data_IF_228002639430
#
_entry.id   IF_228002639430
#
_cell.length_a   1.000
_cell.length_b   1.000
_cell.length_c   1.000
_cell.angle_alpha   90.00
_cell.angle_beta   90.00
_cell.angle_gamma   90.00
#
_symmetry.space_group_name_H-M   'P 1'
#
loop_
_entity.id
_entity.type
_entity.pdbx_description
1 polymer ?
#
# COMPACT_ATOMS: atom_id res chain seq x y z
N UNK A 1 13.37 -18.29 -26.05
CA UNK A 1 13.06 -17.09 -24.66
C UNK A 1 12.89 -15.53 -25.51
N UNK A 2 12.12 -15.11 -25.84
CA UNK A 2 11.37 -14.12 -26.53
C UNK A 2 11.51 -12.92 -25.22
N UNK A 3 13.18 -12.06 -25.50
CA UNK A 3 13.73 -10.91 -24.78
C UNK A 3 12.07 -10.01 -25.31
N UNK A 4 11.31 -9.62 -24.17
CA UNK A 4 10.58 -7.91 -24.77
C UNK A 4 12.03 -7.47 -24.56
N UNK A 5 11.71 -6.17 -25.70
CA UNK A 5 12.64 -4.99 -25.93
C UNK A 5 12.29 -3.94 -24.60
N UNK A 6 12.94 -3.50 -24.37
CA UNK A 6 12.73 -2.44 -23.19
C UNK A 6 12.27 -0.85 -24.15
N UNK A 7 12.57 -0.45 -25.44
CA UNK A 7 12.07 0.53 -26.35
C UNK A 7 11.66 -0.08 -27.42
N UNK A 8 10.44 0.63 -28.14
CA UNK A 8 10.21 0.13 -29.38
C UNK A 8 10.14 1.72 -30.14
N UNK A 9 10.79 1.64 -31.25
CA UNK A 9 10.36 2.88 -32.18
C UNK A 9 9.11 2.49 -33.60
N UNK A 10 8.56 3.11 -33.45
CA UNK A 10 7.34 3.04 -34.14
C UNK A 10 7.36 3.89 -35.18
N UNK A 11 7.02 3.29 -36.94
CA UNK A 11 6.42 4.74 -37.16
C UNK A 11 4.60 5.43 -36.87
N UNK A 12 4.47 6.40 -37.21
CA UNK A 12 2.74 6.65 -37.30
C UNK A 12 2.31 6.59 -38.21
N UNK A 13 2.74 5.94 -39.66
CA UNK A 13 2.38 5.58 -40.63
C UNK A 13 2.75 4.11 -41.21
N UNK A 14 2.06 3.24 -40.61
CA UNK A 14 2.50 1.76 -40.80
C UNK A 14 1.65 1.61 -42.01
N UNK A 15 1.78 0.27 -42.83
CA UNK A 15 0.76 -0.13 -44.12
C UNK A 15 -0.14 -0.47 -43.72
N UNK A 16 -0.32 -1.19 -42.92
CA UNK A 16 -1.31 -2.03 -41.97
C UNK A 16 -2.14 -1.05 -41.01
N UNK A 17 -1.79 0.15 -40.46
CA UNK A 17 -2.35 0.86 -39.44
C UNK A 17 -2.05 2.37 -39.18
N UNK A 18 -2.49 2.56 -37.87
CA UNK A 18 -1.74 3.93 -37.18
C UNK A 18 -1.16 3.72 -35.96
N UNK A 19 0.31 3.82 -36.11
CA UNK A 19 0.86 3.61 -34.91
C UNK A 19 0.67 4.40 -33.71
N UNK A 20 0.10 5.98 -33.66
CA UNK A 20 -1.08 6.20 -32.23
C UNK A 20 -1.36 5.30 -31.61
N UNK A 21 -2.34 4.65 -32.35
CA UNK A 21 -3.47 3.26 -31.61
C UNK A 21 -3.09 1.78 -31.47
N UNK A 22 -1.14 1.88 -32.07
CA UNK A 22 -0.20 0.78 -31.85
C UNK A 22 -0.11 0.97 -30.27
N UNK A 23 0.41 2.29 -29.91
CA UNK A 23 0.74 2.59 -28.71
C UNK A 23 0.26 1.71 -27.84
N UNK A 24 -1.23 1.82 -27.69
CA UNK A 24 -2.40 1.44 -26.90
C UNK A 24 -2.29 -0.31 -26.56
N UNK A 25 -2.19 -0.62 -27.75
CA UNK A 25 -1.97 -2.30 -27.81
C UNK A 25 -0.65 -3.00 -27.19
N UNK A 26 0.45 -2.25 -27.73
CA UNK A 26 1.60 -2.42 -26.58
C UNK A 26 1.99 -2.15 -25.46
N UNK A 27 1.58 -1.24 -24.76
CA UNK A 27 1.13 -0.92 -23.53
C UNK A 27 -0.02 -1.85 -22.78
N UNK A 28 -1.06 -2.19 -23.36
CA UNK A 28 -1.79 -3.11 -22.95
C UNK A 28 -0.67 -4.76 -23.10
N UNK A 29 0.00 -4.88 -23.83
CA UNK A 29 0.57 -6.29 -23.99
C UNK A 29 1.97 -6.10 -23.02
N UNK A 30 2.48 -4.89 -22.96
CA UNK A 30 3.92 -5.27 -22.98
C UNK A 30 3.73 -3.61 -21.75
N UNK A 31 3.49 -3.44 -20.67
CA UNK A 31 3.50 -2.26 -19.75
C UNK A 31 4.61 -1.70 -19.74
N UNK A 32 6.15 -2.30 -19.65
CA UNK A 32 7.49 -1.45 -19.16
C UNK A 32 7.48 -1.61 -20.45
N UNK A 33 7.67 -1.77 -21.78
CA UNK A 33 8.03 -1.10 -22.73
C UNK A 33 7.64 0.67 -23.34
N UNK A 34 8.89 0.83 -23.07
CA UNK A 34 8.54 2.33 -23.75
C UNK A 34 8.28 2.85 -25.36
N UNK A 35 7.92 3.20 -25.71
CA UNK A 35 7.18 3.39 -27.23
C UNK A 35 7.84 4.87 -27.43
N UNK A 36 8.16 4.98 -28.68
CA UNK A 36 8.58 6.47 -28.98
C UNK A 36 8.28 6.52 -31.01
N UNK A 37 7.50 7.26 -30.89
CA UNK A 37 6.50 7.50 -32.47
C UNK A 37 7.85 8.18 -32.90
N UNK A 38 7.99 8.07 -34.28
CA UNK A 38 8.75 8.42 -35.42
C UNK A 38 7.40 9.12 -36.32
N UNK A 39 7.70 10.12 -37.02
CA UNK A 39 6.63 10.96 -38.17
C UNK A 39 7.74 11.76 -39.27
N UNK A 40 7.04 11.46 -40.43
CA UNK A 40 8.13 12.01 -41.72
C UNK A 40 7.26 14.02 -41.07
N UNK A 41 6.16 14.13 -41.29
CA UNK A 41 5.42 15.11 -40.72
C UNK A 41 4.72 15.36 -39.43
N UNK A 42 5.32 15.68 -38.92
CA UNK A 42 4.73 16.36 -37.17
C UNK A 42 3.26 16.98 -37.33
N UNK A 43 2.60 16.35 -37.01
CA UNK A 43 1.09 16.62 -36.70
C UNK A 43 0.97 17.07 -34.81
N UNK A 44 0.23 18.07 -34.56
CA UNK A 44 0.54 18.60 -32.93
C UNK A 44 -0.43 17.60 -32.60
N UNK A 45 -1.99 17.94 -33.36
CA UNK A 45 -2.89 16.36 -32.58
C UNK A 45 -2.51 15.15 -32.35
N UNK A 46 -1.71 14.66 -33.14
CA UNK A 46 -1.31 12.98 -33.23
C UNK A 46 -0.14 13.05 -32.14
N UNK A 47 0.84 13.80 -31.88
CA UNK A 47 1.67 13.81 -30.82
C UNK A 47 1.20 14.19 -29.74
N UNK A 48 -0.36 14.78 -29.42
CA UNK A 48 -1.04 14.77 -28.53
C UNK A 48 -1.29 13.98 -27.89
N UNK A 49 -2.00 13.17 -28.87
CA UNK A 49 -2.83 11.87 -28.64
C UNK A 49 -1.86 10.10 -28.25
N UNK A 50 -0.81 10.31 -29.18
CA UNK A 50 0.31 9.39 -28.99
C UNK A 50 1.04 9.50 -27.30
N UNK A 51 1.27 11.07 -26.90
CA UNK A 51 1.41 10.82 -25.53
C UNK A 51 0.17 10.56 -24.33
N UNK A 52 -1.00 10.68 -24.74
CA UNK A 52 -2.22 10.05 -24.15
C UNK A 52 -2.11 8.95 -23.88
N UNK A 53 -1.83 8.64 -25.01
CA UNK A 53 -2.04 6.80 -25.25
C UNK A 53 -0.93 6.32 -24.31
N UNK A 54 0.35 7.37 -24.06
CA UNK A 54 1.25 6.70 -22.80
C UNK A 54 2.68 6.26 -23.92
N UNK A 55 2.38 6.87 -25.53
CA UNK A 55 3.99 6.83 -25.60
C UNK A 55 5.15 7.67 -25.50
N UNK A 56 6.44 7.26 -24.48
CA UNK A 56 7.39 8.06 -24.17
C UNK A 56 7.36 9.55 -24.52
N UNK A 57 7.56 9.42 -26.25
CA UNK A 57 8.03 10.75 -26.71
C UNK A 57 7.47 10.69 -28.41
N UNK A 58 7.36 11.32 -29.11
CA UNK A 58 7.20 11.43 -30.24
C UNK A 58 7.91 12.75 -31.02
N UNK A 59 8.53 12.17 -32.01
CA UNK A 59 9.89 12.80 -32.85
C UNK A 59 9.51 12.86 -34.54
N UNK A 60 10.00 13.85 -34.78
CA UNK A 60 9.70 14.43 -36.55
C UNK A 60 10.76 13.41 -37.48
N UNK A 61 10.97 12.59 -38.10
CA UNK A 61 12.22 12.50 -38.95
C UNK A 61 12.17 13.75 -39.56
N UNK A 62 14.25 13.52 -39.44
CA UNK A 62 15.07 14.85 -40.07
C UNK A 62 15.01 16.00 -38.93
N UNK A 63 14.57 15.79 -37.46
CA UNK A 63 14.91 16.61 -36.32
C UNK A 63 16.60 16.12 -35.89
N UNK A 64 17.66 16.86 -35.58
CA UNK A 64 18.73 16.42 -35.38
C UNK A 64 19.14 14.94 -34.76
N UNK A 65 19.14 14.35 -35.63
CA UNK A 65 19.96 12.91 -34.85
C UNK A 65 20.85 12.79 -33.46
N UNK A 66 21.06 14.35 -33.03
CA UNK A 66 21.88 14.34 -31.53
C UNK A 66 20.20 14.06 -30.75
N UNK A 67 19.33 14.28 -30.66
CA UNK A 67 17.99 14.17 -30.08
C UNK A 67 17.57 12.84 -29.66
N UNK A 68 17.80 12.14 -30.46
CA UNK A 68 17.23 10.50 -30.93
C UNK A 68 17.93 9.68 -29.83
N UNK A 69 19.09 9.53 -29.95
CA UNK A 69 20.37 9.05 -29.28
C UNK A 69 19.79 9.00 -27.31
N UNK A 70 20.11 10.53 -27.18
CA UNK A 70 19.59 10.84 -25.29
C UNK A 70 18.22 10.81 -25.11
N UNK A 71 17.65 10.84 -26.15
CA UNK A 71 15.96 10.13 -26.04
C UNK A 71 16.11 9.02 -25.81
N UNK A 72 16.06 8.02 -26.87
CA UNK A 72 16.39 6.59 -26.58
C UNK A 72 16.68 5.86 -25.08
N UNK A 73 17.83 6.84 -24.64
CA UNK A 73 18.71 6.25 -23.70
C UNK A 73 17.90 6.61 -22.13
N UNK A 74 17.13 7.81 -22.08
CA UNK A 74 16.11 7.95 -21.02
C UNK A 74 15.07 7.02 -21.11
N UNK A 75 14.89 6.43 -22.60
CA UNK A 75 13.20 5.94 -22.48
C UNK A 75 13.65 4.30 -21.73
N UNK A 76 15.07 3.98 -22.43
CA UNK A 76 15.63 2.48 -21.73
C UNK A 76 15.77 2.40 -20.08
N UNK A 77 16.63 4.02 -19.54
CA UNK A 77 16.30 3.93 -18.45
C UNK A 77 15.14 3.86 -17.58
N UNK A 78 14.45 4.97 -18.05
CA UNK A 78 12.73 4.43 -17.79
C UNK A 78 12.10 2.82 -17.50
N UNK A 79 12.15 2.37 -18.97
CA UNK A 79 11.64 1.17 -19.14
C UNK A 79 12.68 -0.31 -18.28
N UNK A 80 14.08 0.23 -17.85
CA UNK A 80 14.61 -0.64 -16.61
C UNK A 80 14.09 -0.13 -15.41
N UNK A 81 14.32 0.75 -15.04
CA UNK A 81 13.37 1.50 -13.16
C UNK A 81 12.76 0.74 -13.37
N UNK A 82 11.27 0.99 -13.93
CA UNK A 82 10.22 0.20 -14.18
C UNK A 82 10.01 -1.23 -13.63
N UNK A 83 11.27 -2.01 -14.73
CA UNK A 83 11.37 -3.37 -14.59
C UNK A 83 12.04 -3.73 -13.39
N UNK A 84 12.58 -3.02 -12.73
CA UNK A 84 13.30 -3.10 -11.22
C UNK A 84 12.15 -2.34 -10.01
N UNK A 85 11.47 -1.64 -10.41
CA UNK A 85 10.41 -1.15 -9.81
C UNK A 85 9.74 -2.51 -9.43
N UNK A 86 8.89 -3.06 -10.33
CA UNK A 86 7.99 -4.22 -10.52
C UNK A 86 8.55 -5.51 -10.00
N UNK A 87 9.53 -6.13 -10.17
CA UNK A 87 10.86 -7.10 -9.20
C UNK A 87 10.70 -6.62 -7.50
N UNK A 88 10.96 -5.57 -7.16
CA UNK A 88 11.18 -4.84 -5.76
C UNK A 88 9.30 -5.43 -5.46
N UNK A 89 8.30 -4.85 -5.81
CA UNK A 89 6.92 -4.99 -5.98
C UNK A 89 6.60 -6.69 -5.09
N UNK A 90 6.99 -7.53 -5.97
CA UNK A 90 7.30 -8.95 -6.28
C UNK A 90 7.64 -9.33 -5.08
N UNK A 91 9.09 -9.07 -4.72
CA UNK A 91 9.34 -9.38 -3.80
C UNK A 91 9.09 -8.67 -2.44
N UNK A 92 8.38 -8.18 -2.39
CA UNK A 92 7.64 -7.72 -1.20
C UNK A 92 6.71 -8.20 -1.14
N UNK A 93 5.53 -8.07 -1.69
CA UNK A 93 4.44 -9.06 -2.30
C UNK A 93 4.67 -10.67 -1.92
N UNK A 94 5.73 -11.46 -1.70
CA UNK A 94 6.29 -12.63 -1.55
C UNK A 94 6.43 -12.38 -0.22
N UNK A 95 7.14 -11.81 0.63
CA UNK A 95 7.74 -11.66 1.65
C UNK A 95 6.63 -11.50 2.78
N UNK A 96 6.12 -10.76 2.11
CA UNK A 96 4.48 -10.40 3.37
C UNK A 96 2.91 -11.41 2.72
N UNK A 97 3.35 -12.16 1.85
CA UNK A 97 2.30 -13.05 1.69
C UNK A 97 1.71 -13.59 2.95
N UNK A 98 0.53 -14.85 2.72
CA UNK A 98 -0.19 -15.39 3.42
C UNK A 98 1.21 -16.85 3.80
N UNK A 99 1.60 -17.21 2.61
CA UNK A 99 2.52 -18.52 2.60
C UNK A 99 3.68 -17.99 3.31
N UNK A 100 4.32 -16.75 3.84
CA UNK A 100 5.41 -16.55 4.35
C UNK A 100 5.02 -16.58 6.15
N UNK A 101 3.78 -16.76 6.29
CA UNK A 101 2.85 -17.12 7.75
C UNK A 101 3.60 -18.45 8.20
N UNK A 102 4.41 -18.97 9.32
CA UNK A 102 4.50 -19.90 9.71
C UNK A 102 3.91 -20.54 10.47
N UNK A 103 3.40 -21.94 10.48
CA UNK A 103 2.87 -23.12 11.31
C UNK A 103 1.85 -23.40 10.28
N UNK A 104 1.03 -24.83 10.78
CA UNK A 104 0.28 -25.57 10.07
C UNK A 104 -0.81 -26.00 11.42
N UNK A 105 -0.96 -25.42 12.61
CA UNK A 105 -2.20 -25.95 13.27
C UNK A 105 -3.07 -25.41 12.61
N UNK A 106 -4.22 -26.09 13.64
CA UNK A 106 -5.75 -25.66 12.62
C UNK A 106 -5.93 -24.52 12.88
N UNK A 107 -6.30 -24.01 14.27
CA UNK A 107 -6.30 -22.60 14.69
C UNK A 107 -5.41 -21.30 13.43
N UNK A 108 -4.61 -21.74 13.33
CA UNK A 108 -3.20 -20.77 12.74
C UNK A 108 -4.09 -20.75 11.24
N UNK A 109 -4.41 -22.19 10.81
CA UNK A 109 -4.57 -22.26 9.20
C UNK A 109 -6.40 -21.75 8.91
N UNK A 110 -7.12 -21.92 9.97
CA UNK A 110 -8.87 -21.49 10.15
C UNK A 110 -8.49 -19.86 10.20
N UNK A 111 -7.27 -18.74 10.98
CA UNK A 111 -7.18 -17.38 10.92
C UNK A 111 -6.70 -16.84 9.67
N UNK A 112 -6.32 -17.57 8.68
CA UNK A 112 -5.40 -17.57 7.42
C UNK A 112 -6.35 -17.67 6.58
N UNK A 113 -7.28 -18.36 6.32
CA UNK A 113 -8.49 -18.38 5.84
C UNK A 113 -9.70 -17.24 5.76
N UNK A 114 -9.83 -16.79 6.92
CA UNK A 114 -10.75 -15.67 7.33
C UNK A 114 -10.21 -14.55 6.99
N UNK A 115 -8.72 -14.23 6.90
CA UNK A 115 -8.03 -12.90 6.82
C UNK A 115 -7.99 -13.36 4.59
N UNK A 116 -8.02 -14.03 4.26
CA UNK A 116 -6.95 -14.30 2.77
C UNK A 116 -8.83 -14.36 2.49
N UNK A 117 -10.18 -14.45 2.83
CA UNK A 117 -11.39 -14.28 2.61
C UNK A 117 -11.48 -12.68 2.58
N UNK A 118 -11.35 -12.22 3.67
CA UNK A 118 -11.24 -10.13 4.12
C UNK A 118 -10.90 -9.55 2.90
N UNK A 119 -9.55 -10.16 2.48
CA UNK A 119 -8.26 -9.64 1.61
C UNK A 119 -8.63 -8.40 0.44
N UNK A 120 -9.68 -9.83 -0.51
CA UNK A 120 -10.53 -9.11 -1.24
C UNK A 120 -11.22 -8.09 -1.54
N UNK A 121 -11.54 -7.60 -0.14
CA UNK A 121 -12.71 -7.04 0.38
C UNK A 121 -11.93 -5.46 0.59
N UNK A 122 -12.63 -4.55 0.35
CA UNK A 122 -11.74 -2.92 1.38
C UNK A 122 -12.79 -3.11 3.02
N UNK A 123 -13.49 -3.77 3.49
CA UNK A 123 -14.17 -3.26 4.91
C UNK A 123 -13.43 -3.45 5.77
N UNK A 124 -13.31 -2.59 6.80
CA UNK A 124 -12.62 -2.66 7.97
C UNK A 124 -12.31 -4.49 8.42
N UNK A 125 -11.08 -4.37 9.22
CA UNK A 125 -10.60 -5.71 9.81
C UNK A 125 -10.39 -4.86 11.37
N UNK A 126 -10.61 -5.76 11.98
CA UNK A 126 -10.33 -6.05 13.40
C UNK A 126 -9.52 -7.49 13.84
N UNK A 127 -7.88 -7.72 13.98
CA UNK A 127 -7.03 -8.09 14.49
C UNK A 127 -7.32 -8.21 15.71
N UNK A 128 -7.51 -10.04 16.56
CA UNK A 128 -7.64 -9.69 18.06
C UNK A 128 -6.50 -10.70 18.22
N UNK A 129 -6.10 -10.77 19.24
CA UNK A 129 -4.81 -11.97 20.13
C UNK A 129 -3.65 -11.36 21.16
N UNK A 130 -3.25 -11.84 21.73
CA UNK A 130 -2.37 -11.62 22.43
C UNK A 130 -0.91 -11.20 21.72
N UNK A 131 -0.68 -10.26 22.71
CA UNK A 131 0.91 -9.18 21.85
C UNK A 131 1.40 -10.76 21.30
N UNK A 132 2.43 -10.19 21.00
CA UNK A 132 3.09 -11.33 19.66
C UNK A 132 2.77 -12.92 18.90
N UNK A 133 1.22 -12.41 18.48
CA UNK A 133 0.88 -13.25 18.06
C UNK A 133 1.38 -13.08 16.36
N UNK A 134 1.67 -12.37 16.04
CA UNK A 134 1.54 -11.61 14.56
C UNK A 134 1.22 -10.63 13.93
N UNK A 135 -0.22 -10.07 14.58
CA UNK A 135 -1.30 -8.92 14.12
C UNK A 135 -0.31 -8.59 12.77
N UNK A 136 0.46 -7.87 12.93
CA UNK A 136 1.01 -6.99 12.26
C UNK A 136 1.38 -7.64 10.54
N UNK A 137 2.27 -8.82 11.01
CA UNK A 137 2.33 -10.22 9.75
C UNK A 137 0.90 -10.16 9.16
N UNK A 138 -0.30 -10.66 9.88
CA UNK A 138 -1.21 -10.50 9.05
C UNK A 138 -1.99 -9.42 8.47
N UNK A 139 -1.80 -8.43 8.81
CA UNK A 139 -1.95 -6.96 8.46
C UNK A 139 -1.50 -6.33 6.99
N UNK A 140 0.01 -6.83 7.20
CA UNK A 140 0.71 -6.86 6.08
C UNK A 140 0.03 -8.11 4.91
N UNK A 141 0.10 -9.04 5.44
CA UNK A 141 -0.51 -10.30 4.82
C UNK A 141 -1.70 -9.55 3.71
N UNK A 142 -3.11 -9.47 4.16
CA UNK A 142 -4.15 -9.05 3.90
C UNK A 142 -4.02 -7.14 3.01
N UNK A 143 -3.00 -6.51 3.70
CA UNK A 143 -2.61 -5.51 2.30
C UNK A 143 -2.30 -6.28 1.11
N UNK A 144 -1.43 -7.08 1.37
CA UNK A 144 -0.57 -7.34 -0.13
C UNK A 144 -1.22 -7.88 -0.64
N UNK A 145 -2.16 -8.90 0.00
CA UNK A 145 -3.22 -9.78 -0.65
C UNK A 145 -4.45 -9.21 -1.48
N UNK A 146 -4.37 -7.83 -1.23
CA UNK A 146 -5.60 -6.97 -1.56
C UNK A 146 -5.53 -6.30 -3.11
N UNK A 147 -6.41 -5.34 -3.33
CA UNK A 147 -6.63 -4.63 -4.58
C UNK A 147 -5.74 -3.59 -4.33
N UNK A 148 -5.29 -3.32 -3.37
CA UNK A 148 -4.49 -1.93 -3.16
C UNK A 148 -2.99 -2.47 -2.68
N UNK A 149 -2.49 -3.70 -3.15
CA UNK A 149 -1.67 -4.33 -2.65
C UNK A 149 -0.05 -3.08 -3.34
N UNK A 150 -0.09 -2.63 -4.27
CA UNK A 150 0.73 -1.77 -4.92
C UNK A 150 0.69 -0.39 -4.11
N UNK A 151 -0.81 -0.12 -3.47
CA UNK A 151 -0.61 1.18 -2.58
C UNK A 151 0.15 1.43 -1.38
N UNK A 152 0.43 2.54 -0.41
CA UNK A 152 0.91 2.78 0.65
C UNK A 152 0.20 1.45 1.70
N UNK A 153 0.89 1.04 2.39
CA UNK A 153 0.82 0.42 3.66
C UNK A 153 1.10 1.15 4.76
N UNK A 154 0.49 2.22 5.69
CA UNK A 154 1.25 2.65 6.51
C UNK A 154 0.72 1.98 8.02
N UNK A 155 1.29 1.44 8.88
CA UNK A 155 1.52 1.31 10.13
C UNK A 155 1.92 2.70 11.23
N UNK A 156 0.70 2.56 12.66
CA UNK A 156 1.14 3.04 13.43
C UNK A 156 0.75 2.40 14.53
N UNK A 157 1.49 2.38 15.70
CA UNK A 157 1.32 1.88 17.12
C UNK A 157 0.88 3.17 17.59
N UNK A 158 -0.57 2.78 18.28
CA UNK A 158 -1.31 4.01 19.10
C UNK A 158 -0.67 4.10 20.50
N UNK A 159 -0.05 3.13 21.38
CA UNK A 159 0.63 2.93 22.61
C UNK A 159 1.70 4.14 22.09
N UNK A 160 2.63 3.93 21.67
CA UNK A 160 3.98 4.65 20.83
C UNK A 160 3.80 6.17 21.07
N UNK A 161 3.29 7.13 21.29
CA UNK A 161 3.08 8.21 21.33
C UNK A 161 1.94 9.04 22.44
N UNK A 162 2.73 9.77 23.04
CA UNK A 162 1.49 11.01 23.88
C UNK A 162 0.03 11.03 23.07
N UNK A 163 -1.06 11.45 23.37
CA UNK A 163 -2.36 11.84 22.73
C UNK A 163 -1.77 13.19 21.80
N UNK A 164 -1.55 13.65 22.39
CA UNK A 164 -0.97 15.14 21.51
C UNK A 164 -0.30 14.74 19.98
N UNK A 165 0.54 14.20 20.37
CA UNK A 165 1.32 13.91 19.22
C UNK A 165 0.99 12.67 18.22
N UNK A 166 0.25 12.00 18.97
CA UNK A 166 -0.81 10.63 18.13
C UNK A 166 -1.79 11.19 17.44
N UNK A 167 -2.34 12.32 17.98
CA UNK A 167 -2.92 12.93 16.89
C UNK A 167 -2.47 13.97 16.04
N UNK A 168 -1.47 14.66 16.29
CA UNK A 168 -0.63 15.67 15.12
C UNK A 168 0.23 14.45 14.06
N UNK A 169 0.55 13.33 14.14
CA UNK A 169 1.16 12.05 13.36
C UNK A 169 -0.08 11.54 12.50
N UNK A 170 -1.05 10.90 13.10
CA UNK A 170 -2.49 10.56 12.61
C UNK A 170 -3.40 11.48 11.19
N UNK A 171 -3.93 12.80 12.14
CA UNK A 171 -4.70 13.57 11.37
C UNK A 171 -3.46 14.77 10.41
N UNK A 172 -2.49 15.22 11.10
CA UNK A 172 -1.30 16.19 10.41
C UNK A 172 -1.86 17.11 11.60
N UNK A 173 -1.10 18.59 10.68
CA UNK A 173 -1.74 20.00 11.44
C UNK A 173 -1.25 21.23 10.67
N UNK A 174 -1.19 22.49 10.96
CA UNK A 174 -1.16 23.28 10.37
C UNK A 174 -0.24 24.06 11.33
N UNK A 175 0.88 24.90 10.06
CA UNK A 175 1.75 26.00 11.17
C UNK A 175 1.24 26.70 11.97
N UNK A 176 1.65 26.73 13.21
CA UNK A 176 1.08 27.43 14.58
C UNK A 176 -0.39 27.10 15.36
N UNK A 177 -0.66 25.88 14.66
CA UNK A 177 -1.57 25.44 15.47
C UNK A 177 -1.08 25.41 16.55
N UNK A 178 -0.10 24.62 17.72
CA UNK A 178 0.29 24.39 18.93
C UNK A 178 1.94 25.37 18.76
N UNK A 179 2.54 24.87 20.23
CA UNK A 179 4.00 25.21 20.60
C UNK A 179 4.45 24.01 19.76
N UNK A 180 5.52 24.92 18.97
CA UNK A 180 6.37 23.77 18.39
C UNK A 180 5.97 23.80 16.64
N UNK A 181 4.47 24.05 16.27
CA UNK A 181 4.04 23.52 14.75
C UNK A 181 4.51 24.98 13.73
N UNK A 182 5.83 24.27 13.73
CA UNK A 182 6.82 25.45 12.63
C UNK A 182 6.23 25.34 11.10
N UNK A 183 5.88 24.13 10.90
CA UNK A 183 5.64 23.99 9.55
C UNK A 183 3.77 22.91 9.41
N UNK A 184 3.30 23.35 8.33
CA UNK A 184 2.15 22.71 7.94
C UNK A 184 2.98 20.60 7.89
N UNK A 185 2.08 20.07 8.51
CA UNK A 185 2.30 18.84 8.33
C UNK A 185 1.16 17.79 7.83
N UNK A 186 1.42 16.84 6.80
CA UNK A 186 0.44 15.90 6.10
C UNK A 186 0.69 15.08 7.53
N UNK A 187 -0.99 14.53 7.54
CA UNK A 187 -0.78 13.07 8.36
C UNK A 187 -0.61 11.57 7.73
N UNK A 188 -0.36 10.76 8.54
CA UNK A 188 -0.78 9.49 8.07
C UNK A 188 -1.78 8.91 7.88
N UNK A 189 -3.03 9.24 7.71
CA UNK A 189 -4.53 9.27 6.89
C UNK A 189 -4.04 9.73 5.53
N UNK A 190 -3.40 11.09 5.53
CA UNK A 190 -3.06 11.39 3.76
C UNK A 190 -1.96 10.41 3.14
N UNK A 191 -0.95 9.50 4.29
CA UNK A 191 0.25 9.49 3.17
C UNK A 191 -0.69 7.96 3.13
N UNK A 192 -1.82 7.10 3.77
CA UNK A 192 -2.09 6.39 3.66
C UNK A 192 -3.04 6.23 2.15
N UNK A 193 -3.51 7.72 1.61
CA UNK A 193 -4.59 7.78 0.43
C UNK A 193 -4.70 6.75 -0.66
N UNK A 194 -5.58 6.35 -0.50
CA UNK A 194 -5.77 5.18 -1.87
C UNK A 194 -4.99 3.87 -1.34
N UNK A 195 -4.59 3.68 -0.14
CA UNK A 195 -3.45 2.62 0.20
C UNK A 195 -4.11 1.51 1.69
N UNK A 196 -3.49 1.34 2.51
CA UNK A 196 -4.07 1.15 3.99
C UNK A 196 -3.38 1.76 4.82
N UNK A 197 -4.42 1.47 6.06
CA UNK A 197 -3.69 2.04 7.62
C UNK A 197 -3.74 0.78 8.46
N UNK A 198 -2.66 0.49 9.07
CA UNK A 198 -3.05 -0.59 9.76
C UNK A 198 -2.43 0.26 11.89
N UNK A 199 -3.86 0.01 12.15
CA UNK A 199 -3.75 0.84 13.62
C UNK A 199 -3.33 -0.38 14.81
N UNK A 200 -2.32 -0.04 15.12
CA UNK A 200 -1.52 -1.54 16.26
C UNK A 200 -2.30 -0.94 17.51
N UNK A 201 -2.39 -1.97 18.35
CA UNK A 201 -2.75 -1.59 19.82
C UNK A 201 -4.19 -0.55 19.99
N UNK A 202 -5.22 -0.43 19.01
CA UNK A 202 -6.28 0.55 19.21
C UNK A 202 -7.03 0.53 20.16
N UNK A 203 -6.85 -0.05 21.18
CA UNK A 203 -7.43 -0.70 22.55
C UNK A 203 -6.27 0.79 23.71
N UNK A 204 -5.70 1.05 22.70
CA UNK A 204 -4.94 2.40 24.27
C UNK A 204 -5.32 3.62 23.25
N UNK A 205 -5.87 3.90 22.40
CA UNK A 205 -6.32 5.14 21.84
C UNK A 205 -6.75 6.08 22.43
N UNK A 206 -6.29 7.17 22.58
CA UNK A 206 -7.23 8.02 23.70
C UNK A 206 -8.65 8.74 23.26
N UNK A 207 -9.49 8.44 23.85
CA UNK A 207 -11.09 8.67 24.03
C UNK A 207 -11.38 9.56 22.63
N UNK A 208 -10.76 10.53 23.12
CA UNK A 208 -11.19 12.02 21.70
C UNK A 208 -10.74 11.37 20.14
N UNK A 209 -9.50 10.58 20.34
CA UNK A 209 -9.06 10.58 18.99
C UNK A 209 -10.14 9.38 18.41
N UNK A 210 -10.64 8.54 19.39
CA UNK A 210 -11.55 7.57 18.69
C UNK A 210 -12.55 8.34 18.07
N UNK A 211 -13.37 8.97 18.44
CA UNK A 211 -14.33 9.99 17.77
C UNK A 211 -13.66 10.82 16.05
N UNK A 212 -12.38 11.05 15.97
CA UNK A 212 -12.01 11.25 15.06
C UNK A 212 -11.88 10.31 13.92
N UNK A 213 -11.67 9.00 14.08
CA UNK A 213 -11.23 7.83 13.80
C UNK A 213 -12.30 7.16 13.16
N UNK A 214 -14.00 7.86 14.25
CA UNK A 214 -15.05 7.11 13.64
C UNK A 214 -15.20 7.85 12.66
N UNK A 215 -15.48 9.08 12.52
CA UNK A 215 -15.66 10.03 11.43
C UNK A 215 -14.87 9.90 10.20
N UNK A 216 -13.79 9.49 9.89
CA UNK A 216 -12.99 8.84 9.11
C UNK A 216 -13.67 7.50 7.95
N UNK A 217 -13.90 6.74 9.32
CA UNK A 217 -14.90 5.18 9.02
C UNK A 217 -15.88 5.75 8.33
N UNK A 218 -16.65 6.60 8.56
CA UNK A 218 -18.19 6.80 8.59
C UNK A 218 -18.35 7.59 6.60
N UNK A 219 -17.51 8.55 6.68
CA UNK A 219 -17.42 9.82 5.46
C UNK A 219 -16.43 9.39 4.39
N UNK A 220 -15.34 9.22 5.35
CA UNK A 220 -13.96 9.25 4.41
C UNK A 220 -13.34 10.55 5.06
N UNK A 221 -13.30 11.65 5.91
CA UNK A 221 -13.56 12.90 5.89
C UNK A 221 -12.46 13.38 7.63
N UNK A 222 -12.20 13.82 7.82
CA UNK A 222 -11.66 14.59 8.65
C UNK A 222 -11.06 15.90 8.42
N UNK A 223 -10.55 16.79 10.42
CA UNK A 223 -10.30 17.87 10.06
C UNK A 223 -8.77 18.15 10.80
N UNK A 224 -7.67 18.45 10.32
CA UNK A 224 -6.10 18.56 10.72
C UNK A 224 -6.10 19.71 12.00
N UNK A 225 -5.56 19.39 12.69
CA UNK A 225 -5.40 20.26 13.78
C UNK A 225 -5.35 21.33 13.05
N UNK A 226 -5.66 22.40 14.34
CA UNK A 226 -5.98 24.12 13.69
C UNK A 226 -6.15 24.43 12.05
N UNK A 227 -6.59 23.58 11.38
CA UNK A 227 -7.67 23.65 10.22
C UNK A 227 -9.02 23.69 10.37
N UNK A 228 -9.57 24.36 9.52
CA UNK A 228 -11.45 24.29 9.21
C UNK A 228 -11.86 23.64 8.01
N UNK A 229 -11.26 23.29 7.30
CA UNK A 229 -11.35 22.77 6.38
C UNK A 229 -11.67 21.09 5.76
N UNK A 230 -12.59 20.78 5.66
CA UNK A 230 -11.91 19.15 5.72
C UNK A 230 -11.41 18.54 5.04
N UNK A 231 -10.31 17.32 5.61
CA UNK A 231 -9.65 17.07 4.18
C UNK A 231 -10.06 15.34 4.22
N UNK A 232 -10.25 15.21 3.12
CA UNK A 232 -11.17 13.86 2.21
C UNK A 232 -9.89 12.50 2.05
N UNK A 233 -9.97 11.69 2.43
CA UNK A 233 -9.08 10.12 2.43
C UNK A 233 -9.90 9.07 1.44
N UNK A 234 -9.40 8.45 1.03
CA UNK A 234 -10.33 6.77 0.60
C UNK A 234 -9.51 5.53 1.29
N UNK A 235 -9.43 5.40 3.05
CA UNK A 235 -8.22 4.53 3.08
C UNK A 235 -9.15 3.26 3.88
N UNK A 236 -8.24 1.84 3.54
CA UNK A 236 -8.34 0.87 4.21
C UNK A 236 -8.05 0.94 5.84
N UNK A 237 -9.28 0.41 6.73
CA UNK A 237 -8.43 0.18 7.87
C UNK A 237 -8.12 -0.89 8.54
N UNK A 238 -6.76 -1.19 9.15
CA UNK A 238 -6.80 -2.77 9.57
C UNK A 238 -6.40 -2.18 10.86
N UNK A 239 -7.54 -2.81 12.01
CA UNK A 239 -6.94 -2.73 13.28
C UNK A 239 -6.74 -3.56 13.81
N UNK A 240 -5.65 -3.66 15.23
CA UNK A 240 -5.27 -4.30 15.97
C UNK A 240 -5.33 -4.67 17.47
N UNK A 241 -5.42 -5.28 18.14
CA UNK A 241 -5.33 -5.06 19.73
C UNK A 241 -5.27 -6.65 20.12
N UNK A 242 -4.75 -6.07 21.62
CA UNK A 242 -4.52 -7.34 22.68
C UNK A 242 -5.58 -7.95 23.68
N UNK A 243 -6.41 -6.36 24.07
CA UNK A 243 -7.40 -6.11 24.83
C UNK A 243 -8.78 -6.60 24.42
N UNK A 244 -9.66 -6.80 25.73
CA UNK A 244 -10.90 -7.08 25.34
C UNK A 244 -11.65 -5.60 24.78
N UNK A 245 -12.00 -5.00 23.47
CA UNK A 245 -12.46 -4.18 23.87
C UNK A 245 -14.19 -4.04 24.14
N UNK A 246 -14.78 -4.90 24.24
CA UNK A 246 -16.27 -5.15 25.03
C UNK A 246 -16.39 -5.08 26.52
N UNK A 247 -14.94 -5.01 27.28
CA UNK A 247 -14.70 -4.27 28.40
C UNK A 247 -14.52 -2.78 28.23
N UNK A 248 -13.51 -2.78 27.69
CA UNK A 248 -13.10 -1.49 27.48
C UNK A 248 -14.35 -0.58 27.44
N UNK A 249 -15.16 -1.06 26.37
CA UNK A 249 -16.72 -0.20 26.36
C UNK A 249 -17.39 -0.19 27.52
N UNK A 250 -17.49 -1.63 28.65
CA UNK A 250 -18.05 -1.04 30.02
C UNK A 250 -17.57 -0.49 30.71
N UNK A 251 -15.94 -0.07 30.75
CA UNK A 251 -15.21 0.96 31.66
C UNK A 251 -15.84 2.34 31.14
N UNK A 252 -15.52 2.45 29.68
CA UNK A 252 -15.81 3.70 29.54
C UNK A 252 -14.72 3.84 28.27
N UNK A 253 -14.02 3.35 28.30
CA UNK A 253 -12.32 3.35 27.81
C UNK A 253 -12.62 3.43 26.40
N UNK A 254 -13.65 2.78 25.53
CA UNK A 254 -13.46 2.93 23.89
C UNK A 254 -14.79 3.24 23.97
N UNK A 255 -15.11 3.43 22.74
CA UNK A 255 -16.78 3.91 22.03
C UNK A 255 -17.12 2.94 21.52
N UNK A 256 -18.50 2.37 21.39
CA UNK A 256 -19.28 1.30 21.59
C UNK A 256 -19.34 1.75 19.39
N UNK A 257 -19.63 2.84 19.38
CA UNK A 257 -19.99 3.06 17.72
C UNK A 257 -18.98 3.07 17.05
N UNK A 258 -17.61 3.32 17.29
CA UNK A 258 -16.55 2.78 16.84
C UNK A 258 -15.77 1.49 16.53
N UNK A 259 -16.40 0.39 17.64
CA UNK A 259 -16.18 -0.99 18.00
C UNK A 259 -17.26 -1.70 16.53
N UNK A 260 -18.54 -1.23 16.58
CA UNK A 260 -19.06 -2.11 15.80
C UNK A 260 -18.77 -1.47 14.26
N UNK A 261 -17.61 -0.31 14.11
CA UNK A 261 -17.45 0.00 12.82
C UNK A 261 -16.00 -0.41 12.36
N UNK A 262 -15.49 -1.08 13.28
CA UNK A 262 -14.15 -1.48 13.07
C UNK A 262 -14.28 -2.60 13.18
N UNK A 263 -15.37 -4.07 13.90
CA UNK A 263 -15.26 -5.03 13.94
C UNK A 263 -16.28 -5.83 12.66
N UNK A 264 -16.42 -4.77 11.95
CA UNK A 264 -17.02 -5.86 10.70
C UNK A 264 -16.89 -6.83 10.20
N UNK A 265 -15.20 -7.19 10.38
CA UNK A 265 -14.39 -8.34 10.17
C UNK A 265 -13.98 -8.48 11.25
N UNK A 266 -13.79 -9.79 11.82
CA UNK A 266 -12.83 -10.03 13.21
C UNK A 266 -12.32 -11.62 12.53
N UNK A 267 -11.00 -11.46 12.97
CA UNK A 267 -10.04 -12.21 12.88
C UNK A 267 -9.08 -12.55 14.31
N UNK A 268 -9.18 -13.43 15.01
CA UNK A 268 -8.78 -13.76 16.10
C UNK A 268 -7.42 -14.89 15.89
N UNK A 269 -5.83 -14.39 16.12
CA UNK A 269 -5.03 -15.31 15.73
C UNK A 269 -4.51 -15.68 17.14
N UNK A 270 -4.65 -17.49 17.19
CA UNK A 270 -4.10 -18.07 18.50
C UNK A 270 -2.78 -17.65 18.68
N UNK A 271 -2.82 -17.85 20.30
CA UNK A 271 -1.43 -17.58 20.92
C UNK A 271 -0.67 -18.93 21.00
N UNK A 272 0.16 -18.94 21.20
CA UNK A 272 1.32 -19.63 20.88
C UNK A 272 1.16 -20.81 21.65
N UNK A 273 0.69 -20.77 22.54
CA UNK A 273 0.30 -21.89 23.20
C UNK A 273 -0.98 -22.76 22.55
N UNK A 274 -1.56 -22.24 21.87
CA UNK A 274 -2.24 -23.02 21.23
C UNK A 274 -2.61 -23.68 19.64
N UNK A 275 -1.19 -23.33 19.34
CA UNK A 275 -0.33 -23.65 17.86
C UNK A 275 0.55 -24.75 18.32
N UNK A 276 -0.20 -26.02 18.93
CA UNK A 276 0.67 -27.24 18.89
C UNK A 276 1.08 -27.32 18.27
N UNK A 277 2.44 -28.17 17.80
CA UNK A 277 3.23 -28.36 16.66
C UNK A 277 4.09 -26.86 16.41
N UNK A 278 3.49 -26.10 16.12
CA UNK A 278 3.66 -24.83 15.43
C UNK A 278 5.32 -24.25 16.31
N UNK A 279 5.95 -24.90 17.51
CA UNK A 279 6.59 -23.91 18.04
C UNK A 279 8.10 -24.59 17.58
N UNK A 280 8.24 -26.05 17.34
CA UNK A 280 9.42 -26.72 16.58
C UNK A 280 9.32 -25.65 15.32
N UNK A 281 8.58 -25.46 14.28
CA UNK A 281 8.72 -24.50 13.11
C UNK A 281 9.24 -23.31 13.14
N UNK A 282 8.67 -22.60 13.84
CA UNK A 282 8.63 -21.21 14.78
C UNK A 282 10.50 -20.90 15.36
N UNK A 283 10.74 -22.32 16.32
CA UNK A 283 12.06 -22.56 16.59
C UNK A 283 13.66 -22.48 15.40
N UNK A 284 12.67 -23.51 14.59
CA UNK A 284 14.14 -23.94 13.50
C UNK A 284 14.26 -22.53 12.63
N UNK A 285 12.98 -22.06 12.39
CA UNK A 285 12.90 -21.00 11.16
C UNK A 285 13.89 -19.77 11.61
N UNK A 286 13.60 -19.31 13.06
CA UNK A 286 14.49 -18.19 13.65
C UNK A 286 15.89 -18.76 13.64
N UNK A 287 15.99 -19.94 14.04
CA UNK A 287 17.95 -20.56 14.08
C UNK A 287 18.25 -20.41 12.82
N UNK A 288 17.55 -20.98 11.83
CA UNK A 288 18.31 -20.34 10.71
C UNK A 288 18.77 -19.39 10.05
N UNK A 289 17.64 -18.12 10.33
CA UNK A 289 17.18 -17.04 10.02
C UNK A 289 18.37 -15.98 11.10
N UNK A 290 18.67 -16.31 12.05
CA UNK A 290 20.00 -15.95 13.06
C UNK A 290 21.26 -16.65 12.52
N UNK A 291 21.58 -17.78 12.12
CA UNK A 291 22.60 -18.25 11.22
C UNK A 291 22.65 -17.97 10.35
N UNK A 292 21.95 -17.18 9.53
CA UNK A 292 22.46 -16.54 8.11
C UNK A 292 22.98 -15.02 8.56
N UNK A 293 22.15 -14.41 9.48
CA UNK A 293 22.42 -13.05 9.92
C UNK A 293 24.11 -12.87 10.85
N UNK A 294 24.20 -13.94 11.26
CA UNK A 294 25.81 -14.29 12.50
C UNK A 294 26.67 -14.87 11.14
N UNK A 295 26.48 -15.36 9.63
CA UNK A 295 27.27 -15.72 8.86
C UNK A 295 28.26 -17.25 9.76
N UNK A 296 27.56 -17.84 10.55
CA UNK A 296 27.30 -19.09 11.12
C UNK A 296 26.62 -20.32 10.43
#
# INVERSE_FOLDING_TARGET
ETQSPDVALCDVFLPDGNGVDLVLNIKKLAPNVEVILLTAHGNIPDGVQAIKNGAFDYITKGDDNNKIIPLISRAVEKAKMNVRLEKLEKKVGQMYSFDSILGESKALKEAVLLAQKVSVTDVPVLLTGETGTGKEVFAQAIHYSSKRSKQNFVAVNCSSFSKELLESEMFGHRAGSFTGALKDKKGLFEEANNGTIFLDEIGEMAFELQAKLLRILETGEYIKIGDTKPTRVNVRIIAATNRNLQEEIRVGHFREDLFYRLSVFQVHLPSLRERTGDIRILATAFAKSFSEKLSY
#
